data_IF_050688965836
#
_entry.id   IF_050688965836
#
_cell.length_a   1.000
_cell.length_b   1.000
_cell.length_c   1.000
_cell.angle_alpha   90.00
_cell.angle_beta   90.00
_cell.angle_gamma   90.00
#
_symmetry.space_group_name_H-M   'P 1'
#
loop_
_entity.id
_entity.type
_entity.pdbx_description
1 polymer ?
#
# COMPACT_ATOMS: atom_id res chain seq x y z
N UNK A 1 -16.10 -27.26 0.49
CA UNK A 1 -15.86 -26.04 0.56
C UNK A 1 -14.26 -26.02 1.35
N UNK A 2 -13.71 -24.64 1.16
CA UNK A 2 -12.10 -24.83 1.51
C UNK A 2 -12.92 -23.59 2.98
N UNK A 3 -12.06 -23.92 4.04
CA UNK A 3 -12.37 -22.88 4.96
C UNK A 3 -11.93 -21.41 5.07
N UNK A 4 -10.38 -21.84 4.20
CA UNK A 4 -9.63 -20.31 3.99
C UNK A 4 -9.62 -19.96 2.02
N UNK A 5 -9.74 -18.94 2.52
CA UNK A 5 -9.55 -18.50 0.85
C UNK A 5 -8.49 -18.49 -0.17
N UNK A 6 -7.20 -18.84 0.67
CA UNK A 6 -6.16 -19.52 0.20
C UNK A 6 -4.79 -19.44 1.25
N UNK A 7 -3.86 -20.09 0.62
CA UNK A 7 -2.77 -20.86 2.03
C UNK A 7 -1.93 -19.69 2.86
N UNK A 8 -2.50 -18.57 1.85
CA UNK A 8 -1.73 -17.12 2.89
C UNK A 8 -2.34 -17.33 4.18
N UNK A 9 -3.27 -17.44 4.35
CA UNK A 9 -4.27 -17.68 5.70
C UNK A 9 -3.77 -18.37 6.87
N UNK A 10 -3.04 -19.97 6.34
CA UNK A 10 -2.35 -20.52 7.30
C UNK A 10 -1.07 -20.51 7.74
N UNK A 11 -0.39 -19.40 7.00
CA UNK A 11 0.73 -19.42 7.56
C UNK A 11 1.08 -19.29 9.16
N UNK A 12 2.34 -19.75 9.67
CA UNK A 12 2.84 -19.73 11.01
C UNK A 12 2.98 -17.82 10.58
N UNK A 13 3.20 -17.61 11.94
CA UNK A 13 3.99 -16.68 12.36
C UNK A 13 5.60 -16.17 11.83
N UNK A 14 6.23 -17.24 11.74
CA UNK A 14 7.89 -17.02 11.19
C UNK A 14 7.43 -16.91 10.03
N UNK A 15 6.82 -17.84 9.45
CA UNK A 15 6.41 -17.65 7.76
C UNK A 15 5.76 -16.08 7.18
N UNK A 16 4.80 -15.81 8.14
CA UNK A 16 4.53 -14.29 7.61
C UNK A 16 5.91 -13.35 8.24
N UNK A 17 6.36 -13.53 9.72
CA UNK A 17 7.46 -12.66 9.02
C UNK A 17 8.78 -12.63 8.55
N UNK A 18 8.79 -13.52 8.34
CA UNK A 18 9.97 -14.03 6.81
C UNK A 18 9.86 -13.16 5.50
N UNK A 19 8.00 -13.18 4.97
CA UNK A 19 7.38 -12.84 4.07
C UNK A 19 7.83 -11.60 4.31
N UNK A 20 7.22 -10.71 5.49
CA UNK A 20 7.59 -9.56 5.66
C UNK A 20 9.07 -8.55 5.49
N UNK A 21 9.65 -9.73 5.48
CA UNK A 21 11.04 -9.48 5.90
C UNK A 21 11.82 -9.18 4.27
N UNK A 22 10.99 -9.92 3.63
CA UNK A 22 11.50 -10.09 2.19
C UNK A 22 10.61 -9.11 1.44
N UNK A 23 9.43 -9.15 1.81
CA UNK A 23 8.58 -7.35 1.16
C UNK A 23 9.02 -6.12 1.30
N UNK A 24 9.50 -5.49 2.47
CA UNK A 24 9.20 -4.41 3.22
C UNK A 24 10.69 -3.85 2.05
N UNK A 25 11.81 -4.55 2.24
CA UNK A 25 13.10 -3.72 1.81
C UNK A 25 12.57 -3.32 -0.02
N UNK A 26 11.68 -3.89 -0.58
CA UNK A 26 11.03 -3.89 -2.16
C UNK A 26 10.56 -2.82 -1.90
N UNK A 27 8.80 -2.94 -1.48
CA UNK A 27 8.45 -1.69 -1.15
C UNK A 27 9.02 -0.37 -0.85
N UNK A 28 9.83 -0.42 -0.14
CA UNK A 28 10.32 1.01 0.62
C UNK A 28 11.14 1.05 -0.70
N UNK A 29 11.91 0.91 -1.54
CA UNK A 29 12.77 0.82 -2.68
C UNK A 29 11.88 1.42 -3.64
N UNK A 30 10.95 0.60 -3.82
CA UNK A 30 10.01 0.86 -5.22
C UNK A 30 8.81 2.12 -4.85
N UNK A 31 8.49 2.58 -4.01
CA UNK A 31 8.04 3.66 -3.12
C UNK A 31 9.17 5.23 -2.99
N UNK A 32 10.38 4.74 -3.32
CA UNK A 32 11.37 5.96 -3.01
C UNK A 32 11.44 5.79 -4.67
N UNK A 33 11.54 5.21 -5.38
CA UNK A 33 11.98 5.23 -6.93
C UNK A 33 11.14 6.53 -7.80
N UNK A 34 9.43 5.46 -7.24
CA UNK A 34 9.03 5.91 -8.80
C UNK A 34 7.43 6.48 -7.87
N UNK A 35 7.58 7.22 -6.47
CA UNK A 35 6.69 8.09 -5.73
C UNK A 35 7.47 9.93 -6.01
N UNK A 36 6.94 10.55 -6.10
CA UNK A 36 7.43 11.71 -5.91
C UNK A 36 7.96 12.13 -4.28
N UNK A 37 6.73 12.39 -3.39
CA UNK A 37 6.37 12.24 -2.24
C UNK A 37 7.48 11.55 -1.51
N UNK A 38 7.53 9.71 -2.07
CA UNK A 38 8.84 8.79 -0.88
C UNK A 38 9.83 9.45 -1.43
N UNK A 39 10.31 9.45 -2.96
CA UNK A 39 11.50 10.04 -3.22
C UNK A 39 12.19 11.06 -2.05
N UNK A 40 11.62 12.21 -1.78
CA UNK A 40 11.69 13.57 -1.04
C UNK A 40 12.02 12.87 0.35
N UNK A 41 10.68 12.14 1.05
CA UNK A 41 10.56 11.62 2.73
C UNK A 41 11.36 10.63 2.86
N UNK A 42 11.57 9.79 1.98
CA UNK A 42 12.55 8.79 2.61
C UNK A 42 13.66 8.47 1.68
N UNK A 43 14.09 9.53 1.48
CA UNK A 43 15.73 9.91 0.93
C UNK A 43 16.71 8.90 1.86
N UNK A 44 16.90 9.93 2.96
CA UNK A 44 18.22 9.48 4.16
C UNK A 44 17.81 7.47 4.51
N UNK A 45 16.29 6.86 3.87
CA UNK A 45 16.14 5.39 4.67
C UNK A 45 16.97 4.53 3.20
N UNK A 46 17.62 3.79 3.85
CA UNK A 46 18.60 2.65 3.68
C UNK A 46 16.84 1.41 3.70
N UNK A 47 16.60 1.18 2.16
CA UNK A 47 15.29 0.09 2.01
C UNK A 47 15.63 -1.18 2.56
N UNK A 48 16.99 -1.57 2.17
CA UNK A 48 17.84 -3.07 2.77
C UNK A 48 17.66 -2.94 4.56
N UNK A 49 17.60 -2.18 5.27
CA UNK A 49 17.50 -2.21 6.44
C UNK A 49 15.92 -2.29 7.06
N UNK A 50 14.57 -1.93 6.59
CA UNK A 50 13.73 -2.09 6.31
C UNK A 50 13.04 -3.24 6.71
N UNK A 51 13.37 -3.96 7.21
CA UNK A 51 13.24 -5.83 7.33
C UNK A 51 12.17 -6.21 8.41
N UNK A 52 11.79 -5.24 9.16
CA UNK A 52 10.51 -5.79 10.30
C UNK A 52 9.76 -4.44 10.86
N UNK A 53 8.46 -4.96 11.60
CA UNK A 53 8.08 -3.89 11.90
C UNK A 53 8.24 -2.63 12.96
N UNK A 54 9.77 -2.88 13.56
CA UNK A 54 9.88 -1.88 14.37
C UNK A 54 11.20 -0.68 13.82
N UNK A 55 11.18 -1.51 12.09
CA UNK A 55 12.61 -0.80 11.31
C UNK A 55 10.95 -0.10 10.70
N UNK A 56 9.82 -0.64 10.52
CA UNK A 56 8.97 -0.02 9.74
C UNK A 56 8.45 1.53 10.38
N UNK A 57 8.34 1.21 11.99
CA UNK A 57 7.75 2.01 12.67
C UNK A 57 8.44 3.11 13.24
N UNK A 58 9.48 3.09 12.50
CA UNK A 58 10.78 4.46 12.47
C UNK A 58 10.48 5.44 11.03
N UNK A 59 9.76 4.44 10.25
CA UNK A 59 9.76 5.53 8.98
C UNK A 59 8.68 7.04 9.00
N UNK A 60 8.45 7.26 8.37
CA UNK A 60 7.72 9.52 8.76
C UNK A 60 5.76 8.48 7.94
N UNK A 61 5.48 9.29 9.29
CA UNK A 61 3.77 8.96 9.01
C UNK A 61 3.40 10.13 7.70
N UNK A 62 2.48 9.77 6.92
CA UNK A 62 1.48 10.55 6.19
C UNK A 62 -0.14 10.58 6.89
N UNK A 63 -0.04 11.59 7.49
CA UNK A 63 -1.43 12.00 8.38
C UNK A 63 -2.28 12.45 7.14
N UNK A 64 -3.37 11.94 7.58
CA UNK A 64 -4.88 12.45 6.82
C UNK A 64 -5.30 14.23 5.99
N UNK A 65 -4.49 14.99 7.40
CA UNK A 65 -4.24 16.16 7.41
C UNK A 65 -3.24 16.32 6.01
N UNK A 66 -2.24 15.82 6.37
CA UNK A 66 -0.90 16.42 5.65
C UNK A 66 -1.30 15.44 4.25
N UNK A 67 -1.89 14.61 4.16
CA UNK A 67 -2.07 13.70 2.64
C UNK A 67 -3.16 15.32 2.45
N UNK A 68 -4.69 15.40 2.89
CA UNK A 68 -4.82 16.25 2.60
C UNK A 68 -4.58 17.95 1.36
N UNK A 69 -3.43 18.24 2.45
CA UNK A 69 -2.63 19.54 2.24
C UNK A 69 -1.45 18.96 0.48
N UNK A 70 -0.97 18.11 0.83
CA UNK A 70 -0.47 17.75 -0.54
C UNK A 70 -1.16 17.15 -2.04
N UNK A 71 -2.40 17.06 -1.94
CA UNK A 71 -3.46 16.87 -2.89
C UNK A 71 -3.47 17.80 -3.51
N UNK A 72 -3.53 19.03 -2.50
CA UNK A 72 -3.95 20.21 -2.96
C UNK A 72 -2.57 20.99 -3.46
N UNK A 73 -1.85 20.67 -3.09
CA UNK A 73 -0.45 21.57 -3.72
C UNK A 73 -0.16 20.66 -5.27
N UNK A 74 -0.46 19.23 -5.31
CA UNK A 74 -0.16 18.65 -6.67
C UNK A 74 -1.56 17.60 -6.80
N UNK A 75 -2.47 18.10 -7.32
CA UNK A 75 -3.36 17.15 -7.45
C UNK A 75 -3.15 16.13 -8.76
N UNK A 76 -4.12 15.22 -8.58
CA UNK A 76 -5.24 14.79 -7.51
C UNK A 76 -4.54 14.29 -6.34
N UNK A 77 -3.36 13.60 -6.46
CA UNK A 77 -2.57 12.43 -6.09
C UNK A 77 -1.71 12.96 -4.87
N UNK A 78 -1.18 13.79 -4.62
CA UNK A 78 -0.11 14.70 -3.86
C UNK A 78 1.16 13.84 -3.91
N UNK A 79 1.47 13.64 -5.32
CA UNK A 79 2.51 13.12 -5.29
C UNK A 79 2.86 11.84 -5.15
N UNK A 80 2.00 11.07 -3.89
CA UNK A 80 2.07 9.97 -3.15
C UNK A 80 2.36 8.59 -4.52
N UNK A 81 1.59 8.64 -5.88
CA UNK A 81 1.00 8.03 -6.54
C UNK A 81 2.35 7.24 -7.37
N UNK A 82 3.04 5.92 -7.63
CA UNK A 82 4.07 5.28 -8.50
C UNK A 82 4.10 5.42 -9.71
N UNK A 83 2.05 5.35 -10.18
CA UNK A 83 2.13 5.60 -11.98
C UNK A 83 1.91 6.64 -11.52
N UNK A 84 1.74 7.32 -13.23
CA UNK A 84 0.90 8.01 -13.96
C UNK A 84 -0.55 7.81 -13.81
N UNK A 85 -1.39 9.48 -13.26
CA UNK A 85 -2.67 9.38 -13.01
C UNK A 85 -3.70 8.82 -13.90
N UNK A 86 -3.24 8.95 -15.67
CA UNK A 86 -3.80 8.32 -16.79
C UNK A 86 -3.57 6.53 -16.86
N UNK A 87 -2.83 6.36 -15.92
CA UNK A 87 -2.97 4.49 -15.97
C UNK A 87 -3.50 4.14 -14.34
N UNK A 88 -4.49 4.65 -13.74
CA UNK A 88 -5.05 4.11 -12.74
C UNK A 88 -6.24 3.76 -13.80
N UNK A 89 -7.61 2.74 -13.22
CA UNK A 89 -8.41 2.44 -13.21
C UNK A 89 -9.49 3.22 -13.08
N UNK A 90 -9.40 3.63 -11.93
CA UNK A 90 -10.31 4.77 -11.33
C UNK A 90 -9.48 5.43 -10.45
N UNK A 91 -10.32 6.88 -10.44
CA UNK A 91 -10.02 7.30 -9.32
C UNK A 91 -11.12 7.38 -8.46
N UNK A 92 -11.06 7.54 -7.30
CA UNK A 92 -12.08 7.40 -6.12
C UNK A 92 -11.25 8.39 -5.12
N UNK A 93 -12.99 9.16 -4.32
CA UNK A 93 -13.05 10.31 -3.43
C UNK A 93 -13.50 9.87 -2.46
N UNK A 94 -12.85 9.77 -1.24
CA UNK A 94 -13.67 9.60 -0.03
C UNK A 94 -13.81 11.03 0.89
N UNK A 95 -14.59 11.03 1.96
CA UNK A 95 -14.81 11.81 2.82
C UNK A 95 -13.42 13.02 3.25
N UNK A 96 -13.77 13.86 2.94
CA UNK A 96 -12.66 15.02 3.53
C UNK A 96 -12.25 16.27 2.67
N UNK A 97 -12.15 16.32 1.17
CA UNK A 97 -12.04 15.37 0.05
C UNK A 97 -10.79 14.51 0.13
N UNK A 98 -10.41 13.68 -0.09
CA UNK A 98 -9.44 12.80 -0.16
C UNK A 98 -9.51 12.15 -1.98
N UNK A 99 -8.54 11.84 -2.20
CA UNK A 99 -8.24 11.04 -3.55
C UNK A 99 -7.69 9.67 -3.52
N UNK A 100 -7.66 8.46 -4.17
CA UNK A 100 -6.63 7.19 -4.17
C UNK A 100 -7.46 6.98 -5.53
N UNK A 101 -5.79 6.66 -5.75
CA UNK A 101 -6.16 5.59 -7.54
C UNK A 101 -6.09 4.17 -7.28
N UNK A 102 -7.44 3.54 -8.46
CA UNK A 102 -6.90 2.27 -8.00
C UNK A 102 -6.37 1.49 -9.16
N UNK A 103 -5.36 0.88 -9.01
CA UNK A 103 -4.55 -0.04 -10.20
C UNK A 103 -5.66 -0.62 -10.93
N UNK A 104 -4.88 -0.89 -12.07
CA UNK A 104 -5.38 -2.22 -13.06
C UNK A 104 -5.10 -3.43 -12.48
N UNK A 105 -5.59 -3.88 -11.57
CA UNK A 105 -5.17 -5.43 -11.00
C UNK A 105 -6.00 -6.24 -10.74
N UNK A 106 -5.88 -7.21 -9.99
CA UNK A 106 -7.41 -8.05 -9.31
C UNK A 106 -7.29 -7.71 -8.04
N UNK A 107 -8.33 -7.27 -7.45
CA UNK A 107 -8.25 -7.26 -5.59
C UNK A 107 -7.01 -6.32 -5.24
N UNK A 108 -6.67 -5.42 -5.71
CA UNK A 108 -6.06 -4.54 -5.59
C UNK A 108 -6.17 -3.82 -4.31
N UNK A 109 -7.64 -3.56 -3.47
CA UNK A 109 -7.91 -3.38 -2.39
C UNK A 109 -8.00 -4.25 -1.50
N UNK A 110 -7.34 -5.92 -1.71
CA UNK A 110 -7.27 -6.78 -1.28
C UNK A 110 -8.47 -7.03 -0.26
N UNK A 111 -9.40 -7.22 -0.87
CA UNK A 111 -11.16 -7.25 -0.17
C UNK A 111 -11.45 -8.54 -0.27
N UNK A 112 -10.76 -9.51 -1.44
CA UNK A 112 -11.34 -10.86 -1.25
C UNK A 112 -11.31 -12.10 -0.13
N UNK A 113 -10.34 -11.89 0.53
CA UNK A 113 -9.84 -12.64 1.97
C UNK A 113 -11.13 -12.06 2.86
N UNK A 114 -11.57 -10.92 2.78
CA UNK A 114 -12.33 -10.05 3.91
C UNK A 114 -14.24 -10.88 3.35
N UNK A 115 -14.35 -10.74 2.31
CA UNK A 115 -15.82 -10.81 1.37
C UNK A 115 -15.68 -13.00 1.62
N UNK A 116 -14.59 -13.56 1.52
CA UNK A 116 -14.97 -14.88 1.46
C UNK A 116 -15.11 -15.10 3.09
N UNK A 117 -14.50 -14.27 3.97
CA UNK A 117 -14.95 -14.87 5.34
C UNK A 117 -16.16 -14.28 5.23
N UNK A 118 -16.78 -13.62 5.04
CA UNK A 118 -18.44 -12.89 5.20
C UNK A 118 -19.19 -13.71 4.85
N UNK A 119 -18.55 -14.76 3.75
CA UNK A 119 -19.42 -16.09 2.80
C UNK A 119 -19.85 -15.79 1.67
N UNK A 120 -19.19 -14.24 0.80
CA UNK A 120 -19.41 -14.70 -0.26
C UNK A 120 -18.20 -15.13 -1.31
N UNK A 121 -19.23 -15.87 -2.15
CA UNK A 121 -18.13 -16.92 -3.38
C UNK A 121 -18.13 -16.46 -4.47
N UNK A 122 -17.35 -16.20 -5.01
CA UNK A 122 -17.71 -16.28 -6.68
C UNK A 122 -18.78 -17.40 -7.51
N UNK A 123 -19.75 -16.44 -8.18
CA UNK A 123 -20.71 -16.98 -9.05
C UNK A 123 -20.48 -17.74 -10.17
#
# INVERSE_FOLDING_TARGET
MTKHYDGLETRSAAERQQALAEALPRQIAHARTHSPHYAETLAHIEPTKVVDTAELAKLPIVSKSVLGELQRSRPPLGGINTVPVGEFARILQSAGPLYGGEARCTDYWRLARGMYAAGFRRG
#
